data_IF_300456310105
#
_entry.id   IF_300456310105
#
_cell.length_a   1.000
_cell.length_b   1.000
_cell.length_c   1.000
_cell.angle_alpha   90.00
_cell.angle_beta   90.00
_cell.angle_gamma   90.00
#
_symmetry.space_group_name_H-M   'P 1'
#
loop_
_entity.id
_entity.type
_entity.pdbx_description
1 polymer ?
#
# COMPACT_ATOMS: atom_id res chain seq x y z
N UNK A 1 17.22 0.25 0.39
CA UNK A 1 16.31 -0.19 1.40
C UNK A 1 16.67 -0.07 2.94
N UNK A 2 17.70 -0.37 3.74
CA UNK A 2 17.62 -0.05 4.86
C UNK A 2 18.02 1.10 5.29
N UNK A 3 18.33 2.12 4.55
CA UNK A 3 17.91 3.56 4.85
C UNK A 3 16.86 4.20 4.87
N UNK A 4 16.11 4.24 3.61
CA UNK A 4 14.84 4.38 3.51
C UNK A 4 13.41 3.55 4.50
N UNK A 5 13.83 2.42 4.98
CA UNK A 5 13.25 1.97 6.28
C UNK A 5 13.19 3.05 7.48
N UNK A 6 15.02 3.20 8.00
CA UNK A 6 14.96 4.21 9.17
C UNK A 6 14.33 5.51 8.87
N UNK A 7 14.37 6.15 7.81
CA UNK A 7 14.11 7.21 7.95
C UNK A 7 12.25 7.37 7.56
N UNK A 8 11.98 8.58 8.41
CA UNK A 8 10.79 8.63 8.54
C UNK A 8 9.75 7.19 9.45
N UNK A 9 10.68 6.88 10.49
CA UNK A 9 10.15 5.64 11.22
C UNK A 9 8.93 5.86 12.13
N UNK A 10 8.99 7.30 12.82
CA UNK A 10 7.98 7.38 13.39
C UNK A 10 6.71 7.88 13.05
N UNK A 11 6.59 8.31 11.94
CA UNK A 11 5.74 8.63 11.42
C UNK A 11 4.55 7.32 10.14
N UNK A 12 6.02 6.51 10.14
CA UNK A 12 5.56 5.38 9.55
C UNK A 12 4.92 4.37 10.58
N UNK A 13 5.22 4.28 11.77
CA UNK A 13 4.47 3.66 13.02
C UNK A 13 3.25 4.10 13.57
N UNK A 14 3.34 5.49 13.51
CA UNK A 14 1.65 6.29 13.59
C UNK A 14 0.72 5.80 12.16
N UNK A 15 1.26 6.23 11.17
CA UNK A 15 0.50 5.77 9.83
C UNK A 15 -0.15 4.21 10.17
N UNK A 16 0.66 3.28 10.71
CA UNK A 16 0.60 1.88 10.82
C UNK A 16 -0.22 1.46 11.96
N UNK A 17 -0.09 2.14 13.16
CA UNK A 17 -1.21 2.18 14.33
C UNK A 17 -2.77 2.26 13.91
N UNK A 18 -2.54 3.76 13.10
CA UNK A 18 -4.42 4.01 12.70
C UNK A 18 -4.55 2.68 11.46
N UNK A 19 -3.66 2.44 10.68
CA UNK A 19 -4.41 1.80 9.81
C UNK A 19 -4.50 0.32 10.39
N UNK A 20 -3.82 -0.03 11.75
CA UNK A 20 -3.85 -1.77 11.84
C UNK A 20 -5.53 -1.53 12.43
N UNK A 21 -5.63 -0.57 13.18
CA UNK A 21 -6.60 -0.50 14.15
C UNK A 21 -8.59 -0.34 12.95
N UNK A 22 -7.86 -0.33 11.77
CA UNK A 22 -9.01 -0.46 10.73
C UNK A 22 -8.96 -2.36 10.33
N UNK A 23 -8.33 -2.89 10.52
CA UNK A 23 -8.10 -4.62 10.62
C UNK A 23 -8.92 -5.05 11.53
N UNK A 24 -9.81 -6.08 10.81
CA UNK A 24 -10.44 -7.01 11.81
C UNK A 24 -10.42 -8.36 12.05
N UNK A 25 -10.29 -9.44 12.87
CA UNK A 25 -10.49 -11.00 12.54
C UNK A 25 -11.34 -11.17 11.13
N UNK A 26 -11.12 -12.34 10.32
CA UNK A 26 -11.60 -12.58 9.11
C UNK A 26 -11.42 -11.54 7.95
N UNK A 27 -10.86 -10.08 8.54
CA UNK A 27 -10.83 -9.62 6.71
C UNK A 27 -9.52 -10.05 6.00
N UNK A 28 -10.07 -9.98 4.64
CA UNK A 28 -8.88 -9.98 3.79
C UNK A 28 -8.13 -8.64 2.86
N UNK A 29 -6.87 -8.44 3.61
CA UNK A 29 -6.07 -7.16 3.47
C UNK A 29 -5.73 -7.18 1.94
N UNK A 30 -5.10 -6.05 1.17
CA UNK A 30 -3.93 -6.22 0.38
C UNK A 30 -3.43 -5.07 1.06
N UNK A 31 -1.63 -5.51 1.15
CA UNK A 31 -0.81 -4.75 1.48
C UNK A 31 0.22 -4.03 0.28
N UNK A 32 0.87 -3.12 -0.21
CA UNK A 32 1.15 -2.52 -1.44
C UNK A 32 2.80 -3.08 -1.12
N UNK A 33 3.46 -2.77 -1.99
CA UNK A 33 4.87 -2.35 -1.74
C UNK A 33 5.59 -1.20 -0.82
N UNK A 34 6.21 -1.05 -0.21
CA UNK A 34 6.68 0.02 0.34
C UNK A 34 7.19 0.22 1.74
N UNK A 35 7.63 1.03 2.72
CA UNK A 35 8.00 0.59 4.30
C UNK A 35 7.10 0.63 5.09
N UNK A 36 6.56 2.23 4.74
CA UNK A 36 5.39 2.47 5.45
C UNK A 36 3.89 0.65 5.86
N UNK A 37 4.17 0.23 4.79
CA UNK A 37 3.15 -1.00 4.13
C UNK A 37 3.84 -1.92 5.32
N UNK A 38 5.00 -1.99 5.15
CA UNK A 38 5.69 -3.25 6.27
C UNK A 38 5.59 -3.09 7.36
N UNK A 39 5.86 -1.56 7.92
CA UNK A 39 5.16 -1.52 9.31
C UNK A 39 3.66 -1.73 9.40
N UNK A 40 3.02 -2.03 9.00
CA UNK A 40 1.02 -1.99 9.07
C UNK A 40 1.59 -3.79 8.95
N UNK A 41 2.20 -4.19 8.16
CA UNK A 41 2.17 -5.63 8.09
C UNK A 41 2.63 -6.10 9.69
N UNK A 42 3.61 -5.47 10.33
CA UNK A 42 3.70 -6.08 11.44
C UNK A 42 2.97 -5.84 12.58
N UNK A 43 2.06 -4.79 12.67
CA UNK A 43 0.89 -4.99 13.16
C UNK A 43 0.08 -5.70 13.33
N UNK A 44 -0.56 -6.51 12.32
CA UNK A 44 -1.54 -6.84 11.86
C UNK A 44 -1.43 -8.54 11.42
N UNK A 45 -0.04 -8.87 12.03
CA UNK A 45 0.48 -10.32 11.38
C UNK A 45 -0.08 -11.14 12.94
N UNK A 46 -0.73 -10.99 13.68
CA UNK A 46 -1.51 -11.82 14.73
C UNK A 46 -2.80 -11.74 14.58
N UNK A 47 -3.11 -11.05 13.82
CA UNK A 47 -4.43 -10.75 13.96
C UNK A 47 -5.41 -12.15 13.44
N UNK A 48 -6.06 -13.13 14.15
CA UNK A 48 -6.72 -14.13 13.73
C UNK A 48 -7.71 -14.32 12.86
N UNK A 49 -7.11 -15.39 11.59
CA UNK A 49 -8.35 -15.46 10.62
C UNK A 49 -8.16 -14.65 9.48
N UNK A 50 -6.88 -14.00 9.36
CA UNK A 50 -6.51 -12.65 8.56
C UNK A 50 -5.79 -13.44 7.36
N UNK A 51 -6.29 -12.79 5.88
CA UNK A 51 -5.95 -13.24 4.89
C UNK A 51 -5.18 -12.20 4.22
N UNK A 52 -3.63 -12.59 3.86
CA UNK A 52 -3.03 -10.92 3.42
C UNK A 52 -2.82 -11.23 2.01
N UNK A 53 -2.76 -10.70 1.22
CA UNK A 53 -2.39 -10.19 -0.60
C UNK A 53 -1.66 -9.60 -0.23
N UNK A 54 -0.17 -10.23 -0.90
CA UNK A 54 0.92 -8.47 -0.93
C UNK A 54 1.88 -8.73 -2.06
N UNK A 55 2.16 -7.23 -3.01
CA UNK A 55 3.32 -7.45 -3.96
C UNK A 55 4.83 -7.05 -4.03
N UNK A 56 4.81 -7.58 -2.56
CA UNK A 56 6.43 -7.28 -1.72
C UNK A 56 7.00 -7.87 -0.92
N UNK A 57 8.15 -8.47 -1.58
CA UNK A 57 8.59 -9.64 -1.11
C UNK A 57 9.32 -10.10 0.42
N UNK A 58 9.65 -8.39 0.48
CA UNK A 58 10.26 -8.25 2.35
C UNK A 58 8.63 -8.41 3.31
N UNK A 59 7.50 -7.78 2.52
CA UNK A 59 6.48 -7.97 3.47
C UNK A 59 6.02 -9.75 3.72
N UNK A 60 5.97 -10.20 2.09
CA UNK A 60 5.99 -11.49 2.25
C UNK A 60 7.05 -12.35 2.94
N UNK A 61 7.85 -12.13 2.92
CA UNK A 61 9.18 -12.89 3.92
C UNK A 61 8.72 -12.47 5.21
N UNK A 62 8.44 -11.03 5.80
CA UNK A 62 8.02 -10.89 7.54
C UNK A 62 6.75 -11.97 7.52
N UNK A 63 5.84 -11.66 6.73
CA UNK A 63 4.50 -12.70 6.66
C UNK A 63 4.59 -13.90 6.87
N UNK A 64 5.54 -14.77 5.91
CA UNK A 64 5.51 -15.65 6.12
C UNK A 64 5.90 -16.91 7.36
N UNK A 65 6.00 -16.29 8.14
CA UNK A 65 6.27 -16.97 9.48
C UNK A 65 5.02 -16.60 10.72
N UNK A 66 4.01 -15.61 10.18
CA UNK A 66 2.94 -15.54 10.99
C UNK A 66 1.73 -16.51 10.74
N UNK A 67 0.67 -15.95 11.23
CA UNK A 67 -0.43 -16.70 11.87
C UNK A 67 -1.59 -16.34 10.58
N UNK A 68 -0.97 -15.60 9.87
CA UNK A 68 -2.33 -15.00 8.43
C UNK A 68 -2.15 -15.95 7.55
N UNK A 69 -3.04 -16.66 6.71
CA UNK A 69 -3.20 -16.79 5.49
C UNK A 69 -2.69 -15.57 4.51
N UNK A 70 -1.66 -15.95 3.63
CA UNK A 70 -0.63 -15.36 2.84
C UNK A 70 -0.41 -15.88 1.61
N UNK A 71 -0.70 -14.60 0.38
CA UNK A 71 -0.87 -14.84 -0.76
C UNK A 71 0.06 -13.57 -1.43
N UNK A 72 1.17 -14.20 -1.98
CA UNK A 72 1.97 -12.79 -2.83
C UNK A 72 1.73 -12.66 -3.84
N UNK A 73 2.04 -11.83 -4.80
CA UNK A 73 1.48 -11.62 -6.67
C UNK A 73 3.01 -11.82 -6.70
N UNK A 74 2.29 -13.24 -7.97
CA UNK A 74 3.82 -13.82 -8.83
C UNK A 74 3.53 -12.47 -10.02
N UNK A 75 5.18 -12.73 -10.58
CA UNK A 75 5.54 -11.62 -11.70
C UNK A 75 6.84 -11.54 -11.55
N UNK A 76 7.59 -9.94 -12.27
CA UNK A 76 8.80 -9.79 -11.95
C UNK A 76 8.88 -8.66 -10.70
N UNK A 77 10.03 -8.86 -9.96
CA UNK A 77 10.61 -8.54 -8.61
C UNK A 77 12.04 -7.70 -9.51
N UNK A 78 11.32 -6.00 -8.81
CA UNK A 78 12.12 -4.87 -8.59
C UNK A 78 13.17 -4.91 -7.66
N UNK A 79 14.45 -5.41 -7.88
CA UNK A 79 15.63 -5.89 -6.83
C UNK A 79 15.94 -4.62 -5.90
N UNK A 80 16.07 -3.57 -6.14
CA UNK A 80 16.31 -2.18 -5.37
C UNK A 80 15.22 -1.86 -4.46
N UNK A 81 13.67 -2.35 -4.86
CA UNK A 81 12.43 -1.95 -4.16
C UNK A 81 12.02 -3.72 -3.30
N UNK A 82 11.92 -4.57 -3.75
CA UNK A 82 11.55 -5.92 -3.39
C UNK A 82 9.99 -5.86 -3.49
N UNK A 83 9.29 -5.17 -4.27
CA UNK A 83 7.88 -4.71 -5.18
C UNK A 83 8.11 -6.13 -6.13
N UNK A 84 6.65 -6.32 -6.74
CA UNK A 84 6.31 -7.35 -7.54
C UNK A 84 5.55 -6.88 -8.48
N UNK A 85 5.56 -7.12 -9.83
CA UNK A 85 4.70 -6.10 -10.89
C UNK A 85 4.25 -7.14 -12.18
N UNK A 86 4.19 -6.54 -13.29
CA UNK A 86 3.73 -6.83 -14.62
C UNK A 86 2.59 -8.01 -14.41
N UNK A 87 2.38 -8.56 -15.84
CA UNK A 87 1.07 -9.17 -16.85
C UNK A 87 0.53 -10.22 -15.22
N UNK A 88 1.12 -10.97 -14.46
CA UNK A 88 1.00 -12.29 -13.94
C UNK A 88 0.09 -11.19 -12.11
N UNK A 89 0.78 -10.15 -12.09
CA UNK A 89 0.33 -9.74 -10.61
C UNK A 89 -0.88 -8.72 -11.40
N UNK A 90 -0.97 -8.33 -12.11
CA UNK A 90 -2.82 -8.00 -12.45
C UNK A 90 -3.50 -8.43 -12.79
N UNK A 91 -3.43 -9.92 -13.44
CA UNK A 91 -4.26 -11.02 -13.89
C UNK A 91 -4.89 -11.66 -12.31
N UNK A 92 -3.70 -12.17 -11.89
CA UNK A 92 -3.75 -12.62 -10.09
C UNK A 92 -5.06 -11.32 -9.17
N UNK A 93 -4.37 -10.12 -9.46
CA UNK A 93 -5.24 -9.46 -8.54
C UNK A 93 -6.95 -8.63 -9.71
N UNK A 94 -7.08 -9.42 -10.55
CA UNK A 94 -8.29 -9.44 -11.56
C UNK A 94 -9.35 -10.34 -11.04
N UNK A 95 -8.77 -11.37 -10.41
CA UNK A 95 -9.92 -12.82 -9.78
C UNK A 95 -9.68 -12.19 -8.09
N UNK A 96 -9.43 -11.68 -7.58
CA UNK A 96 -9.18 -10.97 -6.09
C UNK A 96 -10.07 -10.16 -5.77
N UNK A 97 -10.51 -10.29 -5.33
CA UNK A 97 -11.59 -9.16 -4.67
C UNK A 97 -11.13 -9.29 -2.82
N UNK A 98 -10.91 -7.84 -2.60
CA UNK A 98 -10.49 -7.56 -0.79
C UNK A 98 -10.52 -6.68 -0.37
N UNK A 99 -10.91 -6.97 0.75
CA UNK A 99 -12.19 -6.28 2.35
C UNK A 99 -11.17 -5.13 2.27
N UNK A 100 -9.85 -5.07 2.59
CA UNK A 100 -8.86 -3.34 2.68
C UNK A 100 -7.77 -3.47 1.52
N UNK A 101 -7.87 -2.61 1.28
CA UNK A 101 -6.34 -2.17 0.34
C UNK A 101 -5.55 -1.27 1.50
N UNK A 102 -4.27 -1.58 1.47
CA UNK A 102 -3.52 -0.37 2.16
C UNK A 102 -2.53 0.14 1.08
N UNK A 103 -2.50 1.16 -0.09
CA UNK A 103 -1.12 1.46 -0.72
C UNK A 103 -0.75 2.16 -0.65
N UNK A 104 0.61 2.61 -1.00
CA UNK A 104 1.09 3.50 -0.85
C UNK A 104 1.80 4.17 -2.31
N UNK A 105 2.18 5.48 -2.35
CA UNK A 105 2.46 6.57 -3.15
C UNK A 105 4.37 6.80 -3.08
N UNK A 106 4.93 6.79 -5.05
CA UNK A 106 5.59 7.67 -5.08
C UNK A 106 5.79 9.15 -4.38
N UNK A 107 4.71 9.87 -4.50
CA UNK A 107 4.48 11.31 -4.57
C UNK A 107 2.65 11.51 -5.48
N UNK A 108 2.13 12.85 -4.35
CA UNK A 108 1.23 13.78 -4.46
C UNK A 108 1.44 14.83 -5.17
N UNK A 109 0.55 14.99 -6.02
CA UNK A 109 0.38 16.35 -6.81
C UNK A 109 -0.07 17.48 -6.53
N UNK A 110 0.18 18.81 -6.68
CA UNK A 110 -0.46 20.24 -5.95
C UNK A 110 -2.38 19.55 -7.00
N UNK A 111 -2.32 19.06 -7.38
CA UNK A 111 -3.90 18.60 -8.02
C UNK A 111 -4.41 17.29 -7.38
N UNK A 112 -3.63 16.93 -6.38
CA UNK A 112 -4.27 15.53 -5.70
C UNK A 112 -3.89 14.45 -6.88
N UNK A 113 -3.38 14.33 -8.08
CA UNK A 113 -3.29 12.92 -8.80
C UNK A 113 -2.21 12.52 -7.37
N UNK A 114 -2.41 10.80 -7.59
CA UNK A 114 -1.59 9.88 -7.16
C UNK A 114 -0.44 9.45 -7.92
N UNK A 115 0.83 9.60 -7.82
CA UNK A 115 1.91 8.96 -8.84
C UNK A 115 2.91 8.16 -8.36
N UNK A 116 3.70 7.76 -9.53
CA UNK A 116 4.47 6.22 -9.55
C UNK A 116 5.26 6.72 -10.83
N UNK A 117 6.61 6.12 -10.35
CA UNK A 117 7.39 5.82 -12.17
C UNK A 117 7.08 5.37 -12.85
N UNK A 118 6.62 4.03 -12.41
CA UNK A 118 6.25 3.38 -14.00
C UNK A 118 5.06 2.84 -14.21
N UNK A 119 4.93 2.11 -15.49
CA UNK A 119 3.21 1.91 -15.70
C UNK A 119 2.69 0.97 -15.26
N UNK A 120 3.88 0.07 -15.03
CA UNK A 120 3.29 -1.32 -14.52
C UNK A 120 2.79 -1.08 -13.04
N UNK A 121 3.62 -0.26 -12.24
CA UNK A 121 3.04 0.05 -10.92
C UNK A 121 2.07 0.54 -11.04
N UNK A 122 1.56 1.52 -11.76
CA UNK A 122 0.33 2.17 -11.65
C UNK A 122 -0.99 1.80 -12.34
N UNK A 123 -0.43 0.34 -13.25
CA UNK A 123 -1.48 -0.54 -13.80
C UNK A 123 -1.84 -1.47 -13.01
N UNK A 124 -1.13 -1.99 -11.44
CA UNK A 124 -1.41 -3.02 -10.45
C UNK A 124 -2.66 -2.24 -9.37
N UNK A 125 -1.72 -0.98 -8.77
CA UNK A 125 -2.19 -0.25 -7.89
C UNK A 125 -3.89 0.24 -8.75
N UNK A 126 -4.05 0.69 -9.73
CA UNK A 126 -5.40 0.81 -10.20
C UNK A 126 -6.24 -0.61 -9.75
N UNK A 127 -5.57 -1.71 -10.89
CA UNK A 127 -6.43 -2.94 -10.04
C UNK A 127 -6.85 -3.08 -9.08
N UNK A 128 -6.08 -3.05 -8.19
CA UNK A 128 -6.13 -3.25 -6.38
C UNK A 128 -7.67 -2.19 -5.86
N UNK A 129 -7.36 -1.01 -6.33
CA UNK A 129 -8.05 0.27 -6.32
C UNK A 129 -9.81 -0.24 -6.44
N UNK A 130 -9.61 -0.84 -7.41
CA UNK A 130 -10.72 -1.37 -8.41
C UNK A 130 -11.53 -2.17 -7.83
N UNK A 131 -11.17 -3.57 -7.26
CA UNK A 131 -10.84 -4.84 -6.71
C UNK A 131 -11.05 -4.49 -4.83
N UNK A 132 -10.77 -3.56 -4.71
CA UNK A 132 -11.12 -3.37 -2.88
C UNK A 132 -12.72 -2.64 -2.58
N UNK A 133 -13.08 -3.52 -1.35
CA UNK A 133 -14.31 -2.56 -0.84
C UNK A 133 -13.85 -1.46 -0.23
N UNK A 134 -12.97 -1.38 0.31
CA UNK A 134 -11.85 -0.36 1.03
C UNK A 134 -10.69 -0.01 0.55
N UNK A 135 -10.39 1.35 0.32
CA UNK A 135 -9.14 1.28 -0.50
C UNK A 135 -8.47 2.68 0.37
N UNK A 136 -7.23 2.86 1.17
CA UNK A 136 -6.89 3.79 1.75
C UNK A 136 -5.12 3.94 0.77
N UNK A 137 -5.30 5.02 0.96
CA UNK A 137 -3.91 5.95 0.62
C UNK A 137 -3.05 6.16 2.03
N UNK A 138 -1.96 5.44 1.75
CA UNK A 138 -0.80 5.60 3.26
C UNK A 138 0.27 6.29 2.68
N UNK A 139 0.08 7.70 3.28
CA UNK A 139 1.36 8.53 2.87
C UNK A 139 1.98 9.40 4.15
N UNK A 140 2.97 9.75 4.37
CA UNK A 140 3.95 10.54 5.03
C UNK A 140 3.64 12.02 4.30
N UNK A 141 3.62 13.00 4.92
CA UNK A 141 3.66 14.25 4.43
C UNK A 141 4.68 14.93 3.35
N UNK A 142 5.88 14.18 3.42
CA UNK A 142 6.90 14.53 2.38
C UNK A 142 6.90 13.95 1.24
N UNK A 143 5.29 12.87 0.88
CA UNK A 143 5.25 12.96 -0.24
C UNK A 143 4.29 13.68 -1.35
N UNK A 144 3.51 15.15 -0.44
CA UNK A 144 3.18 15.89 -1.44
C UNK A 144 3.85 16.76 -1.78
N UNK A 145 3.23 18.01 -3.14
CA UNK A 145 3.60 18.59 -3.86
C UNK A 145 5.09 18.20 -4.58
N UNK A 146 4.78 16.75 -4.93
CA UNK A 146 5.97 16.23 -5.70
C UNK A 146 5.88 15.60 -7.05
N UNK A 147 6.46 15.34 -7.92
CA UNK A 147 5.51 14.65 -9.34
C UNK A 147 6.17 13.34 -9.76
N UNK A 148 5.66 12.73 -10.19
CA UNK A 148 6.46 10.92 -10.80
C UNK A 148 5.63 11.36 -12.35
N UNK A 149 5.80 10.46 -12.85
CA UNK A 149 5.78 9.66 -14.50
C UNK A 149 4.13 9.51 -14.98
N UNK A 150 3.69 8.72 -13.89
CA UNK A 150 2.62 7.76 -14.10
C UNK A 150 1.76 8.33 -13.13
N UNK A 151 0.37 8.99 -13.43
CA UNK A 151 -0.75 8.88 -12.95
C UNK A 151 -1.06 7.79 -12.39
N UNK A 152 -1.46 7.02 -11.11
CA UNK A 152 -2.19 6.07 -10.41
C UNK A 152 -3.75 6.17 -10.45
N UNK A 153 -4.01 7.13 -9.71
CA UNK A 153 -5.69 7.89 -9.49
C UNK A 153 -5.11 9.18 -9.36
N UNK A 154 -6.42 10.30 -8.51
CA UNK A 154 -6.82 11.21 -7.60
C UNK A 154 -7.07 10.54 -6.25
N UNK A 155 -6.94 11.37 -5.22
CA UNK A 155 -7.12 11.18 -3.97
C UNK A 155 -8.50 10.71 -3.52
N UNK A 156 -9.62 11.32 -4.75
CA UNK A 156 -10.91 10.84 -4.60
C UNK A 156 -11.53 9.71 -4.82
N UNK A 157 -10.53 9.19 -5.65
CA UNK A 157 -10.79 7.54 -5.84
C UNK A 157 -10.60 6.69 -4.69
N UNK A 158 -9.99 6.94 -3.61
CA UNK A 158 -9.32 6.42 -2.54
C UNK A 158 -11.05 6.49 -1.51
N UNK A 159 -11.08 5.12 -0.47
CA UNK A 159 -11.99 5.38 0.34
C UNK A 159 -11.09 6.44 1.31
N UNK A 160 -10.67 6.49 1.59
CA UNK A 160 -9.80 7.35 2.58
C UNK A 160 -8.43 7.89 2.15
N UNK A 161 -7.39 8.73 3.20
CA UNK A 161 -6.29 8.84 2.69
C UNK A 161 -5.91 9.05 4.66
N UNK A 162 -4.98 8.16 5.07
CA UNK A 162 -4.13 7.95 6.14
C UNK A 162 -2.89 8.62 6.04
N UNK A 163 -2.69 9.73 6.52
CA UNK A 163 -1.68 11.04 6.49
C UNK A 163 -0.74 11.52 8.05
N UNK A 164 0.16 11.87 7.57
CA UNK A 164 0.84 13.02 8.93
C UNK A 164 0.75 14.67 7.92
N UNK A 165 0.30 14.21 6.79
CA UNK A 165 -0.13 16.13 6.05
C UNK A 165 -0.99 16.42 7.36
N UNK A 166 -1.06 17.42 7.49
CA UNK A 166 -2.24 18.37 8.34
C UNK A 166 -2.93 19.13 7.07
N UNK A 167 -4.06 19.13 6.20
CA UNK A 167 -4.98 19.79 5.50
C UNK A 167 -5.42 21.03 5.99
N UNK A 168 -5.10 22.10 5.39
CA UNK A 168 -5.72 23.86 5.73
C UNK A 168 -7.21 23.23 4.92
N UNK A 169 -8.26 23.92 6.05
CA UNK A 169 -9.40 24.33 6.07
C UNK A 169 -9.97 24.41 4.23
N UNK A 170 -9.23 24.87 3.49
CA UNK A 170 -9.42 25.05 1.98
C UNK A 170 -9.18 24.02 1.35
N UNK A 171 -8.47 23.33 1.31
CA UNK A 171 -7.88 21.43 0.62
C UNK A 171 -8.75 20.61 1.17
N UNK A 172 -10.18 20.79 0.98
CA UNK A 172 -10.89 19.51 1.07
C UNK A 172 -11.72 19.32 -0.11
#
# INVERSE_FOLDING_TARGET
>A
LPEKMVTMMEEKRLLAEACAAMVKPGDTVFLDSGTTIYEIAKRIMDIPDLTVITDDIETGFLLHRSGVELMICGGTVQKETGSIFGTFSNQMMSYIHVGIAFMGAMSIDANFNVLTPTLDKASLKRMVTKNANKSYLVVDHSKFNRQALMKINSLQDYTGVVTTKIFDGRER
#
